data_IF_470391977005
#
_entry.id   IF_470391977005
#
_cell.length_a   1.000
_cell.length_b   1.000
_cell.length_c   1.000
_cell.angle_alpha   90.00
_cell.angle_beta   90.00
_cell.angle_gamma   90.00
#
_symmetry.space_group_name_H-M   'P 1'
#
loop_
_entity.id
_entity.type
_entity.pdbx_description
1 polymer ?
#
# COMPACT_ATOMS: atom_id res chain seq x y z
N UNK A 1 -16.33 -69.49 23.46
CA UNK A 1 -16.49 -68.33 22.72
C UNK A 1 -15.02 -68.18 21.54
N UNK A 2 -14.81 -68.21 20.67
CA UNK A 2 -13.58 -68.16 19.73
C UNK A 2 -13.41 -66.56 19.27
N UNK A 3 -12.34 -66.19 18.88
CA UNK A 3 -11.58 -65.07 18.65
C UNK A 3 -11.54 -65.18 16.80
N UNK A 4 -12.08 -64.40 16.52
CA UNK A 4 -11.50 -63.81 14.98
C UNK A 4 -10.78 -62.94 14.67
N UNK A 5 -9.56 -63.17 13.93
CA UNK A 5 -8.46 -62.06 13.50
C UNK A 5 -8.70 -61.78 12.59
N UNK A 6 -8.81 -60.33 12.05
CA UNK A 6 -8.94 -59.92 10.67
C UNK A 6 -7.44 -59.17 10.67
N UNK A 7 -6.29 -59.59 9.67
CA UNK A 7 -5.60 -59.26 8.93
C UNK A 7 -5.75 -58.81 7.78
N UNK A 8 -5.61 -57.02 7.36
CA UNK A 8 -5.99 -56.77 6.28
C UNK A 8 -4.18 -56.68 6.04
N UNK A 9 -3.80 -57.16 4.68
CA UNK A 9 -2.30 -57.30 3.84
C UNK A 9 -2.92 -55.95 3.21
N UNK A 10 -1.97 -54.90 2.94
CA UNK A 10 -1.82 -53.82 2.69
C UNK A 10 -0.83 -54.40 1.11
N UNK A 11 -0.68 -54.00 -0.12
CA UNK A 11 0.44 -54.16 -1.04
C UNK A 11 1.46 -53.21 -0.92
N UNK A 12 2.56 -53.34 -0.54
CA UNK A 12 3.71 -52.28 -1.20
C UNK A 12 3.86 -51.97 -2.84
N UNK A 13 3.85 -50.52 -2.41
CA UNK A 13 3.63 -49.50 -3.78
C UNK A 13 5.59 -49.71 -3.99
N UNK A 14 5.95 -49.99 -5.25
CA UNK A 14 7.49 -49.86 -6.14
C UNK A 14 7.77 -48.01 -5.68
N UNK A 15 8.54 -48.06 -5.11
CA UNK A 15 8.98 -47.00 -4.86
C UNK A 15 10.30 -46.59 -6.69
N UNK A 16 9.34 -45.74 -7.21
CA UNK A 16 10.24 -45.51 -8.39
C UNK A 16 11.59 -44.51 -7.83
N UNK A 17 12.80 -45.12 -8.84
CA UNK A 17 13.95 -43.94 -8.07
C UNK A 17 13.72 -42.62 -9.32
N UNK A 18 13.82 -41.53 -8.57
CA UNK A 18 13.54 -40.37 -9.33
C UNK A 18 15.20 -39.99 -9.24
N UNK A 19 15.63 -39.67 -10.52
CA UNK A 19 16.98 -39.71 -10.60
C UNK A 19 17.05 -38.22 -10.68
N UNK A 20 17.66 -37.54 -9.95
CA UNK A 20 18.13 -36.37 -9.82
C UNK A 20 18.88 -36.12 -10.72
N UNK A 21 18.68 -35.63 -12.08
CA UNK A 21 19.25 -34.47 -12.85
C UNK A 21 19.80 -33.43 -12.07
N UNK A 22 20.97 -32.98 -11.56
CA UNK A 22 21.74 -31.87 -11.82
C UNK A 22 22.40 -31.20 -12.49
N UNK A 23 21.20 -30.38 -12.94
CA UNK A 23 21.69 -29.02 -13.92
C UNK A 23 22.21 -28.22 -13.50
N UNK A 24 23.22 -28.30 -13.22
CA UNK A 24 24.20 -26.82 -13.36
C UNK A 24 23.79 -25.46 -13.61
N UNK A 25 22.90 -24.82 -12.97
CA UNK A 25 22.64 -23.61 -13.20
C UNK A 25 24.11 -22.80 -13.48
N UNK A 26 24.27 -22.65 -14.79
CA UNK A 26 25.27 -21.70 -14.84
C UNK A 26 24.58 -20.27 -14.25
N UNK A 27 25.56 -19.79 -13.44
CA UNK A 27 25.73 -18.08 -13.18
C UNK A 27 26.14 -17.12 -14.17
N UNK A 28 24.60 -17.35 -15.62
CA UNK A 28 24.46 -16.19 -15.83
C UNK A 28 25.00 -14.56 -15.25
N UNK A 29 26.17 -13.77 -15.87
CA UNK A 29 26.17 -12.68 -15.48
C UNK A 29 25.21 -12.14 -15.04
N UNK A 30 24.60 -11.47 -13.87
CA UNK A 30 23.22 -10.12 -14.00
C UNK A 30 23.68 -9.04 -14.72
N UNK A 31 22.69 -8.34 -15.34
CA UNK A 31 23.02 -7.77 -16.50
C UNK A 31 23.48 -6.27 -15.46
N UNK A 32 24.92 -5.90 -15.46
CA UNK A 32 25.29 -4.54 -14.80
C UNK A 32 24.01 -3.41 -14.91
N UNK A 33 22.93 -3.00 -13.89
CA UNK A 33 22.59 -2.02 -13.96
C UNK A 33 23.13 -0.82 -14.01
N UNK A 34 23.61 -0.59 -15.76
CA UNK A 34 24.28 0.65 -16.30
C UNK A 34 22.77 2.39 -15.45
N UNK A 35 23.10 2.69 -14.55
CA UNK A 35 22.41 4.16 -14.19
C UNK A 35 22.54 4.39 -14.99
N UNK A 36 21.13 4.82 -15.73
CA UNK A 36 20.55 5.80 -16.57
C UNK A 36 20.77 7.11 -15.78
N UNK A 37 21.96 7.88 -16.65
CA UNK A 37 22.13 8.98 -15.77
C UNK A 37 20.66 9.36 -16.95
N UNK A 38 19.68 9.98 -16.41
CA UNK A 38 18.52 10.19 -17.18
C UNK A 38 18.57 11.80 -16.82
N UNK A 39 18.99 12.22 -18.58
CA UNK A 39 18.99 13.82 -18.67
C UNK A 39 18.14 14.38 -17.37
N UNK A 40 18.35 14.98 -16.67
CA UNK A 40 17.40 16.13 -15.79
C UNK A 40 17.14 16.59 -17.16
N UNK A 41 15.63 16.45 -17.63
CA UNK A 41 14.66 17.21 -18.21
C UNK A 41 14.23 18.30 -17.14
N UNK A 42 14.82 20.02 -17.78
CA UNK A 42 14.11 20.93 -16.86
C UNK A 42 12.70 20.99 -17.26
N UNK A 43 12.00 20.15 -16.72
CA UNK A 43 10.75 20.41 -16.47
C UNK A 43 10.47 21.72 -15.80
N UNK A 44 9.96 23.02 -16.22
CA UNK A 44 9.73 24.29 -15.28
C UNK A 44 8.96 23.80 -14.21
N UNK A 45 9.36 24.15 -13.12
CA UNK A 45 9.11 23.91 -11.45
C UNK A 45 7.86 24.61 -11.43
N UNK A 46 6.44 24.19 -11.61
CA UNK A 46 5.43 25.45 -11.12
C UNK A 46 5.81 25.83 -9.59
N UNK A 47 6.35 26.71 -9.42
CA UNK A 47 6.17 27.33 -8.07
C UNK A 47 5.06 28.13 -7.57
N UNK A 48 3.48 27.99 -8.36
CA UNK A 48 2.30 28.23 -7.76
C UNK A 48 2.10 27.21 -6.59
N UNK A 49 2.33 26.01 -6.52
CA UNK A 49 2.13 24.98 -5.84
C UNK A 49 2.47 24.35 -4.44
N UNK A 50 4.09 24.75 -5.08
CA UNK A 50 5.42 23.92 -4.30
C UNK A 50 6.67 24.72 -4.01
N UNK A 51 6.75 25.05 -2.85
CA UNK A 51 7.93 25.98 -2.38
C UNK A 51 8.98 24.76 -1.60
N UNK A 52 10.30 25.08 -1.83
CA UNK A 52 11.28 24.05 -1.12
C UNK A 52 11.76 24.37 -0.33
N UNK A 53 11.93 23.52 0.69
CA UNK A 53 12.03 23.81 1.94
C UNK A 53 13.77 23.80 1.96
N UNK A 54 14.35 25.37 2.48
CA UNK A 54 15.92 25.19 2.49
C UNK A 54 16.61 24.25 3.83
N UNK A 55 17.14 23.38 3.24
CA UNK A 55 18.00 22.27 4.07
C UNK A 55 18.47 22.62 5.73
N UNK A 56 19.01 24.14 5.95
CA UNK A 56 18.31 24.67 7.09
C UNK A 56 17.39 24.73 7.92
N UNK A 57 16.69 24.82 7.72
CA UNK A 57 15.38 24.86 8.26
C UNK A 57 14.89 24.14 9.53
N UNK A 58 16.37 23.27 10.27
CA UNK A 58 15.66 22.64 11.07
C UNK A 58 14.44 21.15 10.72
N UNK A 59 14.06 21.22 9.65
CA UNK A 59 12.87 20.41 9.46
C UNK A 59 13.22 18.88 9.11
N UNK A 60 12.44 17.88 9.33
CA UNK A 60 12.94 16.67 9.11
C UNK A 60 13.48 16.36 7.79
N UNK A 61 14.97 16.05 7.62
CA UNK A 61 15.81 15.32 6.00
C UNK A 61 15.08 14.45 5.58
N UNK A 62 14.23 14.51 4.74
CA UNK A 62 13.91 13.22 4.14
C UNK A 62 14.81 12.39 3.29
N UNK A 63 14.91 11.45 3.74
CA UNK A 63 15.91 9.99 3.29
C UNK A 63 15.50 8.92 2.64
N UNK A 64 15.95 8.59 1.96
CA UNK A 64 15.91 7.08 1.51
C UNK A 64 16.22 6.05 1.60
N UNK A 65 15.82 4.67 1.40
CA UNK A 65 16.81 3.19 2.36
C UNK A 65 17.95 3.25 1.48
N UNK A 66 17.63 3.31 -0.12
CA UNK A 66 18.81 2.78 -1.01
C UNK A 66 19.54 4.15 -2.00
N UNK A 67 19.04 5.23 -1.83
CA UNK A 67 19.58 6.07 -2.32
C UNK A 67 20.61 7.04 -1.19
N UNK A 68 21.35 7.44 -1.50
CA UNK A 68 22.77 8.06 -0.52
C UNK A 68 22.40 9.40 -0.82
N UNK A 69 21.90 10.23 -0.09
CA UNK A 69 21.71 11.30 0.12
C UNK A 69 19.93 12.20 0.81
N UNK A 70 20.02 13.16 0.97
CA UNK A 70 18.98 13.78 0.98
C UNK A 70 18.23 14.45 0.01
N UNK A 71 16.83 14.37 0.43
CA UNK A 71 15.53 14.42 -1.23
C UNK A 71 15.36 15.74 -0.40
N UNK A 72 14.98 16.33 -1.60
CA UNK A 72 14.41 18.21 -1.54
C UNK A 72 12.68 17.98 -0.87
N UNK A 73 12.29 18.47 0.23
CA UNK A 73 11.47 18.95 0.77
C UNK A 73 10.77 19.71 0.68
N UNK A 74 9.60 19.92 0.17
CA UNK A 74 8.52 20.75 -0.15
C UNK A 74 7.16 20.96 1.19
N UNK A 75 6.94 22.51 1.21
CA UNK A 75 5.84 22.30 1.51
C UNK A 75 4.83 22.76 0.46
N UNK A 76 3.37 23.04 0.56
CA UNK A 76 2.61 22.88 -0.22
C UNK A 76 1.89 24.33 0.21
N UNK A 77 2.03 25.33 -0.97
CA UNK A 77 1.30 26.92 -0.79
C UNK A 77 -0.28 26.92 -0.85
N UNK A 78 -0.59 25.48 -2.00
CA UNK A 78 -2.03 25.23 -2.09
C UNK A 78 -2.13 23.84 -2.73
N UNK A 79 -3.89 24.17 -2.73
CA UNK A 79 -3.88 21.91 -2.43
C UNK A 79 -3.85 21.99 -3.99
N UNK A 80 -2.80 20.56 -4.32
CA UNK A 80 -2.74 20.02 -5.91
C UNK A 80 -4.09 19.84 -6.34
N UNK A 81 -4.12 20.24 -7.64
CA UNK A 81 -5.43 19.89 -8.12
C UNK A 81 -5.70 18.14 -8.27
N UNK A 82 -4.44 17.89 -8.62
CA UNK A 82 -4.41 16.27 -8.83
C UNK A 82 -3.64 15.55 -8.33
N UNK A 83 -3.14 14.09 -8.80
CA UNK A 83 -1.75 13.70 -8.15
C UNK A 83 -0.47 13.76 -9.70
N UNK A 84 -0.93 14.51 -10.69
CA UNK A 84 -0.11 15.02 -11.73
C UNK A 84 0.48 16.03 -11.69
N UNK A 85 -0.30 17.05 -10.64
CA UNK A 85 0.63 17.66 -10.00
C UNK A 85 2.21 17.54 -9.46
N UNK A 86 1.76 16.63 -8.54
CA UNK A 86 2.96 15.58 -8.10
C UNK A 86 4.23 15.63 -8.83
N UNK A 87 3.84 15.13 -9.90
CA UNK A 87 4.90 14.37 -10.94
C UNK A 87 5.93 15.71 -11.18
N UNK A 88 5.38 16.68 -11.13
CA UNK A 88 6.35 18.32 -11.27
C UNK A 88 7.87 18.30 -10.39
N UNK A 89 6.93 17.37 -9.25
CA UNK A 89 8.50 17.22 -8.27
C UNK A 89 9.37 16.22 -8.48
N UNK A 90 9.69 15.64 -10.26
CA UNK A 90 10.55 14.77 -10.36
C UNK A 90 10.23 13.61 -9.07
N UNK A 91 11.05 12.32 -9.78
CA UNK A 91 11.10 10.66 -9.19
C UNK A 91 11.00 10.87 -7.82
N UNK A 92 11.60 11.79 -7.38
CA UNK A 92 11.76 11.13 -5.57
C UNK A 92 11.49 12.97 -5.06
N UNK A 93 10.55 13.04 -4.19
CA UNK A 93 10.48 14.25 -3.39
C UNK A 93 9.92 13.81 -2.33
N UNK A 94 9.99 14.73 -1.01
CA UNK A 94 9.38 14.95 0.06
C UNK A 94 8.37 16.34 0.17
N UNK A 95 7.27 15.88 1.03
CA UNK A 95 6.25 16.63 0.78
C UNK A 95 5.74 16.68 3.18
N UNK A 96 6.07 18.13 3.51
CA UNK A 96 6.03 18.53 5.03
C UNK A 96 4.76 19.14 4.73
N UNK A 97 3.83 18.46 5.67
CA UNK A 97 2.15 18.97 5.69
C UNK A 97 2.35 19.83 7.07
N UNK A 98 1.25 20.73 7.15
CA UNK A 98 0.93 21.45 8.43
C UNK A 98 0.56 20.74 9.97
N UNK A 99 -0.14 19.76 9.86
CA UNK A 99 -0.28 18.38 11.01
C UNK A 99 1.07 17.53 10.92
N UNK A 100 2.13 18.06 10.72
CA UNK A 100 3.33 17.27 11.10
C UNK A 100 3.53 15.76 10.10
N UNK A 101 3.06 15.72 9.32
CA UNK A 101 3.48 14.06 8.68
C UNK A 101 4.51 14.94 7.41
N UNK A 102 5.61 14.27 7.23
CA UNK A 102 6.16 14.20 5.77
C UNK A 102 5.86 12.59 4.74
N UNK A 103 5.55 13.32 4.18
CA UNK A 103 5.47 12.40 2.61
C UNK A 103 6.13 12.18 1.63
N UNK A 104 6.48 10.79 1.86
CA UNK A 104 8.14 11.20 0.49
C UNK A 104 7.04 10.04 -0.90
N UNK A 105 7.04 10.87 -1.85
CA UNK A 105 6.49 10.86 -3.01
C UNK A 105 7.78 10.32 -4.22
N UNK A 106 7.27 8.55 -4.76
CA UNK A 106 7.85 8.48 -5.58
C UNK A 106 7.48 7.75 -6.68
N UNK A 107 7.99 8.35 -7.96
CA UNK A 107 7.49 7.50 -8.89
C UNK A 107 8.61 6.93 -10.10
N UNK A 108 7.82 5.26 -10.43
CA UNK A 108 8.50 4.23 -10.53
C UNK A 108 10.06 3.86 -10.28
N UNK A 109 9.87 3.78 -8.79
CA UNK A 109 10.71 3.35 -7.66
C UNK A 109 10.11 2.79 -7.01
N UNK A 110 10.99 1.69 -6.57
CA UNK A 110 10.77 0.66 -5.40
C UNK A 110 11.70 0.78 -4.15
N UNK A 111 12.21 2.16 -3.88
CA UNK A 111 12.06 2.32 -2.48
C UNK A 111 11.26 2.86 -1.37
N UNK A 112 12.00 2.62 -0.40
CA UNK A 112 11.08 3.28 1.02
C UNK A 112 12.02 4.25 2.36
N UNK A 113 11.16 5.06 2.79
CA UNK A 113 11.75 6.02 3.84
C UNK A 113 12.93 5.42 4.33
N UNK A 114 14.00 5.64 4.75
CA UNK A 114 15.29 5.37 5.53
C UNK A 114 15.05 5.30 7.02
N UNK A 115 14.15 5.88 7.30
CA UNK A 115 14.35 6.24 8.82
C UNK A 115 12.53 5.64 9.40
N UNK A 116 12.24 5.27 8.71
CA UNK A 116 10.73 4.66 9.07
C UNK A 116 11.06 3.14 9.12
N UNK A 117 10.00 3.05 10.35
CA UNK A 117 9.33 1.29 10.87
C UNK A 117 8.35 1.31 11.11
N UNK A 118 7.14 2.81 11.07
CA UNK A 118 6.32 3.01 10.93
C UNK A 118 5.83 4.26 9.77
N UNK A 119 4.89 3.57 8.80
CA UNK A 119 4.32 4.48 7.92
C UNK A 119 3.44 4.21 7.21
N UNK A 120 2.43 4.51 6.75
CA UNK A 120 1.47 4.23 5.68
C UNK A 120 1.79 4.86 4.15
N UNK A 121 1.91 3.47 3.73
CA UNK A 121 1.99 3.17 1.98
C UNK A 121 0.64 3.41 1.47
N UNK A 122 0.62 4.15 1.03
CA UNK A 122 -0.22 4.35 -0.34
C UNK A 122 0.00 4.44 -1.82
N UNK A 123 -0.28 3.62 -2.98
CA UNK A 123 0.56 2.86 -3.54
C UNK A 123 -0.66 2.89 -4.42
N UNK A 124 -0.30 3.24 -6.17
CA UNK A 124 -1.13 3.03 -7.31
C UNK A 124 -0.34 2.04 -8.51
N UNK A 125 -0.81 0.96 -8.85
CA UNK A 125 -0.05 -0.05 -9.56
C UNK A 125 0.45 0.48 -10.76
N UNK A 126 -0.93 0.98 -11.22
CA UNK A 126 -0.57 1.51 -12.97
C UNK A 126 0.24 2.48 -13.28
N UNK A 127 0.62 4.26 -12.70
CA UNK A 127 1.00 5.27 -13.05
C UNK A 127 2.68 5.14 -11.75
N UNK A 128 2.66 4.13 -11.16
CA UNK A 128 3.86 3.87 -10.48
C UNK A 128 4.10 5.21 -9.12
N UNK A 129 3.13 5.36 -9.09
CA UNK A 129 3.12 6.50 -7.75
C UNK A 129 2.84 5.79 -6.23
N UNK A 130 4.00 6.06 -5.50
CA UNK A 130 4.21 5.50 -4.34
C UNK A 130 4.66 7.44 -3.24
N UNK A 131 3.11 6.53 -2.15
CA UNK A 131 3.19 7.72 -1.16
C UNK A 131 3.80 7.04 0.21
N UNK A 132 4.43 7.64 0.93
CA UNK A 132 5.21 6.63 2.15
C UNK A 132 4.93 7.48 3.16
N UNK A 133 4.03 8.04 3.87
CA UNK A 133 3.62 8.78 4.96
C UNK A 133 3.65 8.88 6.19
N UNK A 134 4.38 9.55 7.00
CA UNK A 134 5.26 9.24 8.19
C UNK A 134 4.90 10.75 8.93
N UNK A 135 4.11 10.13 10.38
CA UNK A 135 3.94 10.96 11.33
C UNK A 135 3.94 10.49 12.34
N UNK A 136 3.76 10.95 13.82
CA UNK A 136 3.66 11.16 15.11
C UNK A 136 2.37 10.24 15.50
N UNK A 137 1.53 10.24 14.63
CA UNK A 137 -0.22 10.09 15.09
C UNK A 137 -0.71 9.15 14.13
N UNK A 138 -0.90 8.10 13.84
CA UNK A 138 -1.88 7.49 13.49
C UNK A 138 -2.91 8.40 12.67
N UNK A 139 -3.38 9.61 13.12
CA UNK A 139 -4.94 9.90 12.79
C UNK A 139 -4.33 11.15 12.06
N UNK A 140 -3.06 11.81 12.11
CA UNK A 140 -2.28 12.38 11.29
C UNK A 140 -1.66 11.95 10.04
N UNK A 141 -1.42 10.35 10.05
CA UNK A 141 -1.09 10.24 9.22
C UNK A 141 -2.13 9.67 7.85
N UNK A 142 -3.74 9.21 8.62
CA UNK A 142 -4.58 9.00 8.31
C UNK A 142 -5.60 10.16 7.44
N UNK A 143 -5.62 11.11 7.71
CA UNK A 143 -5.61 12.80 7.77
C UNK A 143 -4.80 13.13 6.58
N UNK A 144 -3.75 12.72 6.25
CA UNK A 144 -2.58 13.02 5.07
C UNK A 144 -2.59 11.81 4.07
N UNK A 145 -3.21 10.57 4.39
CA UNK A 145 -3.84 9.63 3.21
C UNK A 145 -5.23 10.31 2.86
N UNK A 146 -5.90 10.12 3.06
CA UNK A 146 -7.47 10.72 3.15
C UNK A 146 -7.03 11.76 1.74
N UNK A 147 -6.07 12.90 1.98
CA UNK A 147 -5.75 14.26 1.56
C UNK A 147 -5.31 14.05 0.24
N UNK A 148 -4.80 12.90 -0.01
CA UNK A 148 -4.33 12.20 -1.31
C UNK A 148 -4.62 11.29 -2.00
N UNK A 149 -5.49 10.82 -1.31
CA UNK A 149 -7.06 10.11 -2.06
C UNK A 149 -7.73 10.91 -2.78
N UNK A 150 -7.68 12.27 -1.95
CA UNK A 150 -8.94 13.19 -2.68
C UNK A 150 -8.61 13.78 -3.66
N UNK A 151 -6.93 13.62 -4.36
CA UNK A 151 -6.94 14.28 -5.33
C UNK A 151 -7.00 13.25 -6.70
N UNK A 152 -7.13 11.49 -6.53
CA UNK A 152 -7.70 10.95 -7.39
C UNK A 152 -8.88 11.69 -8.39
N UNK A 153 -8.54 11.08 -9.89
CA UNK A 153 -10.04 12.14 -10.85
C UNK A 153 -10.00 10.79 -11.51
N UNK A 154 -11.15 11.17 -11.88
CA UNK A 154 -11.84 9.94 -12.95
C UNK A 154 -10.66 9.58 -14.45
N UNK A 155 -10.19 10.33 -14.63
CA UNK A 155 -9.26 10.35 -15.86
C UNK A 155 -7.41 9.46 -15.45
N UNK A 156 -7.34 9.20 -14.32
CA UNK A 156 -6.46 8.00 -13.69
C UNK A 156 -6.99 6.66 -13.77
N UNK A 157 -6.51 5.68 -14.26
CA UNK A 157 -5.86 5.04 -15.16
C UNK A 157 -5.91 4.12 -14.09
N UNK A 158 -6.15 3.60 -12.96
CA UNK A 158 -5.64 2.30 -11.90
C UNK A 158 -6.58 2.06 -12.01
N UNK A 159 -5.83 0.82 -11.64
CA UNK A 159 -6.62 -0.65 -11.87
C UNK A 159 -6.92 -1.03 -9.81
N UNK A 160 -5.45 -0.64 -9.50
CA UNK A 160 -5.53 -1.09 -8.40
C UNK A 160 -4.96 0.20 -7.03
N UNK A 161 -5.61 0.37 -5.88
CA UNK A 161 -5.12 0.86 -4.92
C UNK A 161 -4.39 0.24 -3.83
N UNK A 162 -3.66 0.34 -3.02
CA UNK A 162 -3.14 -0.29 -1.88
C UNK A 162 -2.80 0.49 -0.69
N UNK A 163 -2.94 0.06 0.30
CA UNK A 163 -3.38 1.19 1.55
C UNK A 163 -2.86 -0.04 2.34
N UNK A 164 -1.21 0.14 2.86
CA UNK A 164 -0.43 -0.69 3.42
C UNK A 164 0.19 -0.11 4.49
N UNK A 165 0.42 -0.98 5.47
CA UNK A 165 1.55 -0.40 6.75
C UNK A 165 2.42 -1.68 6.71
N UNK A 166 3.58 -1.44 6.04
CA UNK A 166 4.34 -2.55 5.05
C UNK A 166 5.37 -3.09 6.59
N UNK A 167 4.92 -2.38 8.22
CA UNK A 167 6.05 -2.64 9.21
C UNK A 167 5.56 -3.81 9.80
N UNK A 168 6.49 -4.43 10.56
CA UNK A 168 5.95 -5.57 11.51
C UNK A 168 5.31 -5.03 12.95
N UNK A 169 4.62 -3.40 13.10
CA UNK A 169 4.11 -2.91 14.34
C UNK A 169 2.81 -3.41 13.75
N UNK A 170 1.75 -2.53 14.83
CA UNK A 170 0.49 -2.35 14.94
C UNK A 170 -0.10 -2.01 13.81
N UNK A 171 -1.28 -2.43 13.51
CA UNK A 171 -2.13 -1.99 12.46
C UNK A 171 -2.28 -0.32 12.67
N UNK A 172 -2.21 0.57 11.73
CA UNK A 172 -2.66 1.76 11.35
C UNK A 172 -3.81 2.36 11.57
N UNK A 173 -4.45 2.83 12.10
CA UNK A 173 -5.66 3.61 12.95
C UNK A 173 -5.97 4.62 11.51
N UNK A 174 -7.01 4.36 10.70
CA UNK A 174 -7.57 4.98 9.21
C UNK A 174 -8.68 5.36 10.02
N UNK A 175 -9.20 5.60 11.30
CA UNK A 175 -10.52 6.05 11.26
C UNK A 175 -10.56 7.59 10.95
N UNK A 176 -9.24 8.29 11.18
CA UNK A 176 -9.13 9.68 10.87
C UNK A 176 -9.45 9.99 9.41
N UNK A 177 -9.07 9.11 8.50
CA UNK A 177 -9.70 9.30 7.03
C UNK A 177 -10.59 9.78 6.87
N UNK A 178 -11.61 8.88 7.63
CA UNK A 178 -13.49 9.45 7.94
C UNK A 178 -13.72 8.49 6.38
N UNK A 179 -15.14 7.88 6.27
CA UNK A 179 -15.47 6.61 5.45
C UNK A 179 -15.72 7.63 3.84
N UNK A 180 -15.74 8.90 3.90
CA UNK A 180 -16.27 9.79 2.30
C UNK A 180 -14.97 9.64 1.61
N UNK A 181 -14.02 9.65 1.93
CA UNK A 181 -12.41 9.42 1.03
C UNK A 181 -12.64 7.97 0.48
N UNK A 182 -13.33 6.98 1.02
CA UNK A 182 -12.59 6.18 -0.19
C UNK A 182 -14.26 5.89 -1.21
N UNK A 183 -15.01 6.64 -0.64
CA UNK A 183 -16.25 6.88 -1.78
C UNK A 183 -16.18 7.69 -3.00
N UNK A 184 -15.25 8.82 -2.50
CA UNK A 184 -15.15 9.73 -3.76
C UNK A 184 -14.01 8.94 -4.38
N UNK A 185 -13.13 7.99 -3.91
CA UNK A 185 -12.15 7.42 -5.06
C UNK A 185 -12.96 6.62 -5.83
N UNK A 186 -14.11 6.29 -5.48
CA UNK A 186 -14.67 5.31 -6.25
C UNK A 186 -15.89 5.55 -6.57
N UNK A 187 -15.92 6.91 -6.67
CA UNK A 187 -16.89 7.67 -7.89
C UNK A 187 -15.88 8.28 -8.92
N UNK A 188 -14.74 8.16 -8.41
CA UNK A 188 -13.34 8.60 -9.91
C UNK A 188 -13.26 7.35 -10.14
N UNK A 189 -13.02 6.45 -9.55
CA UNK A 189 -12.69 5.38 -10.28
C UNK A 189 -13.88 4.40 -9.75
N UNK A 190 -14.66 3.41 -10.53
CA UNK A 190 -16.01 2.96 -10.41
C UNK A 190 -14.75 1.21 -10.28
N UNK A 191 -14.25 0.71 -10.90
CA UNK A 191 -13.66 -0.58 -11.54
C UNK A 191 -12.34 -0.67 -10.06
N UNK A 192 -12.27 0.33 -9.63
CA UNK A 192 -10.61 -0.06 -8.96
C UNK A 192 -10.80 -0.99 -7.85
N UNK A 193 -9.96 -1.76 -7.69
CA UNK A 193 -9.62 -2.83 -6.94
C UNK A 193 -8.97 -2.00 -5.57
N UNK A 194 -9.74 -1.99 -4.42
CA UNK A 194 -8.67 -1.50 -2.77
C UNK A 194 -7.96 -2.54 -2.28
N UNK A 195 -7.45 -2.74 -2.04
CA UNK A 195 -6.30 -3.27 -1.36
C UNK A 195 -5.87 -2.55 0.07
N UNK A 196 -6.00 -3.60 1.50
CA UNK A 196 -6.03 -2.94 2.59
C UNK A 196 -4.82 -3.94 3.05
N UNK A 197 -3.59 -3.97 3.61
CA UNK A 197 -2.46 -4.62 4.65
C UNK A 197 -2.58 -3.57 6.11
N UNK A 198 -2.59 -4.47 6.67
CA UNK A 198 -2.54 -4.58 8.30
C UNK A 198 -2.73 -2.79 8.83
N UNK A 199 -3.92 -2.58 8.20
CA UNK A 199 -4.55 -1.71 8.30
C UNK A 199 -5.86 -1.44 9.95
N UNK A 200 -5.99 -1.13 10.19
CA UNK A 200 -7.91 -0.92 11.18
C UNK A 200 -8.58 -0.28 10.39
N UNK A 201 -9.43 -0.27 10.17
CA UNK A 201 -10.96 -0.06 9.55
C UNK A 201 -11.93 0.51 10.95
N UNK A 202 -12.45 1.69 11.01
CA UNK A 202 -13.39 1.73 11.66
C UNK A 202 -14.86 1.03 10.84
N UNK A 203 -15.62 1.16 11.82
CA UNK A 203 -16.98 0.51 11.35
C UNK A 203 -17.84 1.37 10.18
N UNK A 204 -17.81 2.58 10.62
CA UNK A 204 -18.38 3.75 9.35
C UNK A 204 -17.97 3.14 7.70
N UNK A 205 -16.39 3.10 8.06
CA UNK A 205 -15.81 2.77 6.55
C UNK A 205 -16.10 1.98 6.21
N UNK A 206 -16.24 0.45 7.17
CA UNK A 206 -16.65 -0.81 6.44
C UNK A 206 -17.87 -0.82 6.37
N UNK A 207 -18.62 -0.18 6.55
CA UNK A 207 -20.24 0.26 5.93
C UNK A 207 -20.00 0.47 4.73
N UNK A 208 -19.36 1.83 4.57
CA UNK A 208 -19.24 2.91 3.22
C UNK A 208 -18.60 1.81 2.31
N UNK A 209 -17.11 0.46 2.50
CA UNK A 209 -16.84 -0.29 1.50
C UNK A 209 -18.23 -1.00 1.06
N UNK A 210 -19.08 -1.64 1.84
CA UNK A 210 -20.11 -2.74 1.63
C UNK A 210 -21.01 -2.35 0.76
N UNK A 211 -21.92 -0.83 1.33
CA UNK A 211 -22.23 -0.22 0.80
C UNK A 211 -22.19 0.40 -0.92
N UNK A 212 -21.55 0.46 -0.90
CA UNK A 212 -21.07 0.94 -2.50
C UNK A 212 -22.09 0.41 -3.22
N UNK A 213 -22.29 1.76 -4.32
CA UNK A 213 -23.69 1.23 -5.17
C UNK A 213 -22.98 0.20 -6.54
N UNK A 214 -22.23 0.60 -6.85
CA UNK A 214 -21.21 -0.44 -7.97
C UNK A 214 -19.89 -1.80 -7.39
N UNK A 215 -20.34 -2.97 -8.33
CA UNK A 215 -19.60 -3.79 -7.65
C UNK A 215 -17.95 -3.45 -7.29
N UNK A 216 -17.64 -4.34 -6.30
CA UNK A 216 -15.84 -3.73 -5.94
C UNK A 216 -15.02 -5.17 -6.01
N UNK A 217 -13.75 -5.02 -6.28
CA UNK A 217 -12.57 -5.68 -5.60
C UNK A 217 -12.44 -5.30 -4.55
N UNK A 218 -12.58 -5.86 -3.35
CA UNK A 218 -11.81 -5.63 -2.13
C UNK A 218 -10.95 -6.78 -1.41
N UNK A 219 -9.64 -6.44 -1.37
CA UNK A 219 -8.87 -7.31 -0.72
C UNK A 219 -8.08 -6.68 0.82
N UNK A 220 -8.41 -7.48 1.80
CA UNK A 220 -8.64 -7.32 2.86
C UNK A 220 -6.85 -8.18 3.92
N UNK A 221 -5.74 -7.82 4.16
CA UNK A 221 -5.15 -8.89 4.19
C UNK A 221 -4.54 -8.18 5.75
N UNK A 222 -4.57 -9.51 6.96
CA UNK A 222 -3.60 -8.73 8.10
C UNK A 222 -4.58 -7.45 8.92
N UNK A 223 -6.04 -7.08 8.60
CA UNK A 223 -6.12 -5.53 8.68
C UNK A 223 -7.45 -5.89 9.63
N UNK A 224 -7.71 -5.02 10.76
CA UNK A 224 -8.58 -5.13 11.80
C UNK A 224 -10.03 -4.26 11.19
N UNK A 225 -10.96 -4.66 11.31
CA UNK A 225 -12.47 -4.42 11.34
C UNK A 225 -12.99 -4.07 12.90
N UNK A 226 -13.09 -2.54 13.09
CA UNK A 226 -13.41 -1.97 14.23
C UNK A 226 -14.38 -3.00 15.52
N UNK A 227 -15.38 -3.44 14.88
CA UNK A 227 -16.47 -4.44 15.16
C UNK A 227 -16.01 -5.79 14.70
N UNK A 228 -15.15 -6.68 14.70
CA UNK A 228 -14.83 -8.12 14.18
C UNK A 228 -15.75 -8.06 13.08
N UNK A 229 -15.96 -6.83 11.80
CA UNK A 229 -16.56 -7.23 10.84
C UNK A 229 -18.10 -6.90 10.72
N UNK A 230 -18.72 -7.07 11.67
CA UNK A 230 -20.11 -6.99 11.82
C UNK A 230 -21.32 -6.06 10.98
N UNK A 231 -21.19 -4.70 11.01
CA UNK A 231 -21.20 -3.62 10.21
C UNK A 231 -20.98 -3.91 8.88
N UNK A 232 -20.02 -4.59 8.44
CA UNK A 232 -19.62 -4.60 6.63
C UNK A 232 -20.28 -5.88 6.01
N UNK A 233 -20.32 -6.96 7.31
CA UNK A 233 -21.43 -8.39 6.95
C UNK A 233 -23.02 -7.34 7.30
N UNK A 234 -23.57 -7.04 7.75
CA UNK A 234 -24.98 -6.33 7.95
C UNK A 234 -25.48 -5.68 6.98
N UNK A 235 -24.09 -4.79 6.40
CA UNK A 235 -24.59 -3.86 5.34
C UNK A 235 -24.40 -4.65 3.93
N UNK A 236 -23.39 -5.77 3.80
CA UNK A 236 -23.80 -6.49 2.69
C UNK A 236 -25.22 -7.13 2.79
N UNK A 237 -25.52 -7.67 3.72
CA UNK A 237 -26.86 -8.18 3.64
C UNK A 237 -28.03 -7.51 3.53
N UNK A 238 -27.98 -6.34 3.57
CA UNK A 238 -29.17 -5.11 3.55
C UNK A 238 -28.96 -5.19 1.54
N UNK A 239 -27.38 -5.31 1.01
CA UNK A 239 -27.40 -4.29 -0.16
C UNK A 239 -28.25 -5.83 -0.83
N UNK A 240 -29.02 -4.87 -1.88
CA UNK A 240 -29.48 -5.46 -3.20
C UNK A 240 -29.25 -5.41 -4.46
N UNK A 241 -27.97 -4.70 -4.28
CA UNK A 241 -27.24 -4.93 -5.89
C UNK A 241 -25.91 -6.08 -5.44
N UNK A 242 -25.11 -6.33 -6.73
CA UNK A 242 -24.16 -7.12 -6.37
C UNK A 242 -23.06 -6.95 -5.62
N UNK A 243 -22.44 -7.10 -4.84
CA UNK A 243 -21.10 -6.52 -4.42
C UNK A 243 -19.51 -6.47 -4.96
N UNK A 244 -19.49 -7.97 -5.89
CA UNK A 244 -18.20 -7.89 -6.69
C UNK A 244 -17.75 -8.86 -5.88
N UNK A 245 -16.76 -8.53 -5.78
CA UNK A 245 -15.25 -9.60 -5.07
C UNK A 245 -14.56 -9.17 -3.75
N UNK A 246 -14.50 -10.05 -2.68
CA UNK A 246 -13.78 -9.85 -1.97
C UNK A 246 -12.94 -10.90 -1.39
N UNK A 247 -12.19 -10.40 -0.89
CA UNK A 247 -10.88 -11.06 -0.27
C UNK A 247 -10.94 -11.06 1.15
N UNK A 248 -10.50 -12.03 2.41
CA UNK A 248 -9.88 -12.13 3.39
C UNK A 248 -9.04 -13.04 3.43
N UNK A 249 -7.69 -12.42 3.92
CA UNK A 249 -6.43 -13.20 4.15
C UNK A 249 -5.73 -12.82 5.31
N UNK A 250 -5.07 -13.71 5.95
CA UNK A 250 -4.34 -13.72 7.30
C UNK A 250 -3.17 -13.98 7.14
N UNK A 251 -1.61 -13.13 6.73
CA UNK A 251 -0.49 -13.71 6.92
C UNK A 251 -0.53 -14.28 7.96
N UNK A 252 0.19 -15.56 7.76
CA UNK A 252 0.98 -16.29 8.75
C UNK A 252 2.17 -15.81 9.10
N UNK A 253 2.07 -15.04 9.90
CA UNK A 253 3.37 -14.26 10.49
C UNK A 253 4.61 -15.24 10.98
N UNK A 254 5.74 -16.24 9.77
CA UNK A 254 6.73 -16.86 10.88
C UNK A 254 7.36 -15.83 11.68
N UNK A 255 7.29 -16.29 12.54
CA UNK A 255 8.38 -16.07 13.63
C UNK A 255 9.33 -16.37 13.40
N UNK A 256 10.27 -15.72 12.53
CA UNK A 256 11.72 -16.09 12.48
C UNK A 256 12.38 -16.37 14.55
N UNK A 257 12.64 -17.49 15.11
CA UNK A 257 12.95 -17.14 16.27
C UNK A 257 14.88 -17.03 16.42
N UNK A 258 15.18 -15.86 15.50
CA UNK A 258 16.42 -15.78 15.73
C UNK A 258 16.88 -15.12 17.06
N UNK A 259 17.49 -15.79 18.08
CA UNK A 259 18.03 -15.75 19.10
C UNK A 259 19.59 -15.46 19.13
#
# INVERSE_FOLDING_TARGET
MPRGIITNKTPLQKRGNVVLQQHTLSLASAPSLELIAMSSNNQSFDKSVFEEIPESSCLPVARWRRYEGATKTYVLLRDPSDLEDLRKLGQRAAIWRNNQTLTYVSWGLRDIPRDGLNFLHCGFDDDDVRLYIVGSTHDAMAQTAAFFLSLVRSTSNFSCLLIANDTNSSPIDLSAAQSQCFLDVFEAIPSLHLRFENIYLSAAQSIALAMRPHPVTITIIDSILADGGTAFVNALQDRKSSFGSLTLQRMERQFTSEC
#
